data_IF_691951543415
#
_entry.id   IF_691951543415
#
_cell.length_a   1.000
_cell.length_b   1.000
_cell.length_c   1.000
_cell.angle_alpha   90.00
_cell.angle_beta   90.00
_cell.angle_gamma   90.00
#
_symmetry.space_group_name_H-M   'P 1'
#
loop_
_entity.id
_entity.type
_entity.pdbx_description
1 polymer ?
#
# COMPACT_ATOMS: atom_id res chain seq x y z
N UNK A 1 -16.57 25.84 -28.88
CA UNK A 1 -15.97 25.68 -30.76
C UNK A 1 -16.61 24.41 -31.24
N UNK A 2 -16.42 24.75 -32.41
CA UNK A 2 -16.38 23.46 -33.73
C UNK A 2 -15.27 22.67 -33.59
N UNK A 3 -15.59 21.29 -33.03
CA UNK A 3 -14.51 19.83 -32.97
C UNK A 3 -13.97 20.16 -34.45
N UNK A 4 -12.27 20.06 -34.09
CA UNK A 4 -11.40 20.15 -35.12
C UNK A 4 -11.40 18.96 -35.80
N UNK A 5 -11.74 17.77 -35.37
CA UNK A 5 -11.75 16.34 -35.65
C UNK A 5 -12.87 16.50 -36.93
N UNK A 6 -14.43 17.06 -36.22
CA UNK A 6 -15.24 17.48 -37.31
C UNK A 6 -14.83 18.09 -38.32
N UNK A 7 -14.55 19.60 -38.76
CA UNK A 7 -14.59 20.47 -39.03
C UNK A 7 -13.42 19.45 -40.66
N UNK A 8 -12.20 18.99 -39.85
CA UNK A 8 -11.52 18.35 -40.65
C UNK A 8 -11.13 17.21 -41.28
N UNK A 9 -12.26 16.92 -40.77
CA UNK A 9 -12.99 14.78 -40.91
C UNK A 9 -12.57 14.50 -42.47
N UNK A 10 -12.64 15.23 -43.33
CA UNK A 10 -12.31 15.03 -44.87
C UNK A 10 -11.27 14.48 -45.49
N UNK A 11 -10.23 15.63 -44.94
CA UNK A 11 -8.86 15.91 -45.06
C UNK A 11 -8.17 15.23 -43.99
N UNK A 12 -8.52 14.47 -42.79
CA UNK A 12 -8.01 13.11 -42.45
C UNK A 12 -8.68 11.70 -42.95
N UNK A 13 -9.84 11.40 -43.60
CA UNK A 13 -9.98 10.37 -44.23
C UNK A 13 -9.16 10.11 -45.23
N UNK A 14 -8.64 11.26 -46.01
CA UNK A 14 -7.41 11.09 -46.77
C UNK A 14 -6.09 10.55 -46.44
N UNK A 15 -6.02 11.40 -45.20
CA UNK A 15 -4.42 11.15 -44.69
C UNK A 15 -4.83 9.37 -43.42
N UNK A 16 -5.18 8.99 -43.47
CA UNK A 16 -5.61 7.97 -42.35
C UNK A 16 -4.74 7.17 -43.11
N UNK A 17 -4.96 6.62 -44.46
CA UNK A 17 -4.21 5.29 -44.93
C UNK A 17 -2.97 4.80 -45.02
N UNK A 18 -2.48 6.90 -45.13
CA UNK A 18 -1.03 6.49 -44.97
C UNK A 18 -0.24 6.54 -43.62
N UNK A 19 -1.05 6.59 -42.12
CA UNK A 19 -0.82 6.41 -40.79
C UNK A 19 -0.18 4.87 -40.59
N UNK A 20 0.44 4.36 -41.69
CA UNK A 20 0.44 2.68 -41.35
C UNK A 20 1.72 2.73 -39.90
N UNK A 21 2.51 3.50 -40.00
CA UNK A 21 3.55 3.34 -38.51
C UNK A 21 2.92 3.64 -37.57
N UNK A 22 1.62 3.71 -37.11
CA UNK A 22 1.40 3.96 -35.40
C UNK A 22 -0.19 2.79 -35.41
N UNK A 23 0.29 2.70 -33.94
CA UNK A 23 -0.80 2.43 -33.46
C UNK A 23 -2.09 2.51 -33.01
N UNK A 24 -2.09 3.87 -32.75
CA UNK A 24 -3.39 4.58 -32.61
C UNK A 24 -3.30 6.34 -33.11
N UNK A 25 -4.07 7.12 -33.26
CA UNK A 25 -4.40 7.88 -33.45
C UNK A 25 -4.67 8.96 -32.57
N UNK A 26 -4.29 10.02 -31.82
CA UNK A 26 -5.24 11.26 -31.39
C UNK A 26 -5.14 12.46 -31.66
N UNK A 27 -6.09 13.33 -31.61
CA UNK A 27 -6.19 14.66 -32.05
C UNK A 27 -5.85 15.45 -31.12
N UNK A 28 -5.43 16.57 -31.49
CA UNK A 28 -4.40 17.75 -30.37
C UNK A 28 -5.76 18.33 -29.64
N UNK A 29 -6.80 18.76 -29.97
CA UNK A 29 -8.02 18.54 -29.36
C UNK A 29 -8.72 17.69 -28.05
N UNK A 30 -7.72 16.67 -28.40
CA UNK A 30 -8.41 15.79 -27.61
C UNK A 30 -7.36 15.29 -25.88
N UNK A 31 -5.79 15.73 -26.09
CA UNK A 31 -4.65 16.02 -25.56
C UNK A 31 -4.66 16.92 -23.81
N UNK A 32 -5.94 17.91 -24.12
CA UNK A 32 -6.16 18.47 -22.60
C UNK A 32 -6.21 17.19 -21.43
N UNK A 33 -7.05 15.99 -22.10
CA UNK A 33 -7.37 14.73 -20.87
C UNK A 33 -6.09 14.20 -20.47
N UNK A 34 -4.73 14.13 -21.25
CA UNK A 34 -3.68 13.73 -21.44
C UNK A 34 -2.46 14.10 -20.94
N UNK A 35 -1.73 13.74 -20.11
CA UNK A 35 -0.20 15.09 -19.89
C UNK A 35 0.57 14.20 -20.51
N UNK A 36 1.53 15.49 -21.26
CA UNK A 36 2.34 15.69 -22.17
C UNK A 36 4.24 15.08 -21.71
N UNK A 37 4.78 14.24 -21.97
CA UNK A 37 5.89 14.24 -20.92
C UNK A 37 7.12 14.25 -22.45
N UNK A 38 7.68 15.48 -22.19
CA UNK A 38 8.88 15.57 -23.30
C UNK A 38 10.02 14.46 -22.88
N UNK A 39 10.35 14.07 -23.68
CA UNK A 39 11.50 12.84 -23.96
C UNK A 39 12.58 13.52 -24.48
N UNK A 40 13.83 13.32 -23.72
CA UNK A 40 15.34 13.55 -24.14
C UNK A 40 15.69 12.32 -25.24
N UNK A 41 14.99 11.57 -25.60
CA UNK A 41 15.70 10.34 -26.63
C UNK A 41 14.06 9.61 -26.76
N UNK A 42 14.32 8.35 -27.41
CA UNK A 42 12.98 7.44 -28.10
C UNK A 42 12.72 6.53 -27.33
N UNK A 43 11.62 5.54 -27.32
CA UNK A 43 10.70 4.70 -26.25
C UNK A 43 11.79 4.35 -25.30
N UNK A 44 12.74 3.83 -25.30
CA UNK A 44 13.65 3.04 -24.07
C UNK A 44 13.54 4.39 -23.36
N UNK A 45 13.76 5.55 -22.80
CA UNK A 45 13.69 6.38 -21.82
C UNK A 45 12.11 6.95 -21.66
N UNK A 46 11.56 6.23 -21.45
CA UNK A 46 10.43 6.40 -20.25
C UNK A 46 10.62 5.67 -19.36
N UNK A 47 9.97 6.50 -18.15
CA UNK A 47 10.23 5.97 -17.01
C UNK A 47 9.70 4.79 -17.00
N UNK A 48 10.10 3.46 -16.15
CA UNK A 48 9.55 2.47 -15.90
C UNK A 48 9.37 1.61 -17.44
N UNK A 49 10.13 1.75 -18.49
CA UNK A 49 9.93 1.56 -19.46
C UNK A 49 10.28 -0.15 -19.51
N UNK A 50 11.47 -0.65 -18.66
CA UNK A 50 11.25 -2.70 -17.97
C UNK A 50 9.92 -2.87 -18.42
N UNK A 51 9.36 -2.53 -17.46
CA UNK A 51 8.10 -2.95 -16.86
C UNK A 51 6.68 -2.37 -17.78
N UNK A 52 6.31 -1.59 -18.59
CA UNK A 52 5.49 -0.61 -19.33
C UNK A 52 5.86 -1.22 -20.53
N UNK A 53 7.30 -1.33 -21.27
CA UNK A 53 7.60 -1.15 -22.45
C UNK A 53 6.85 -2.23 -23.75
N UNK A 54 6.36 -3.31 -23.25
CA UNK A 54 5.65 -3.92 -23.99
C UNK A 54 3.85 -3.50 -24.48
N UNK A 55 3.64 -2.50 -23.61
CA UNK A 55 2.33 -1.66 -23.43
C UNK A 55 2.52 -0.41 -24.28
N UNK A 56 3.19 0.00 -24.07
CA UNK A 56 3.44 0.92 -24.96
C UNK A 56 3.19 1.67 -26.12
N UNK A 57 2.16 2.24 -26.77
CA UNK A 57 2.19 2.24 -28.19
C UNK A 57 2.20 3.57 -28.95
N UNK A 58 2.57 3.10 -30.20
CA UNK A 58 3.50 4.59 -31.10
C UNK A 58 1.71 5.01 -31.55
N UNK A 59 2.14 6.45 -31.16
CA UNK A 59 0.89 7.44 -31.25
C UNK A 59 0.85 8.13 -32.45
N UNK A 60 0.16 8.74 -33.07
CA UNK A 60 0.54 9.25 -34.37
C UNK A 60 -0.18 10.62 -33.42
N UNK A 61 -0.14 11.91 -33.26
CA UNK A 61 -0.60 13.32 -32.77
C UNK A 61 -0.97 14.16 -34.02
N UNK A 62 -2.60 14.14 -34.34
CA UNK A 62 -3.06 15.37 -35.51
C UNK A 62 -2.90 16.33 -34.91
N UNK A 63 -2.30 17.35 -35.57
CA UNK A 63 -1.95 18.66 -35.45
C UNK A 63 -2.50 19.55 -36.79
N UNK A 64 -2.86 20.37 -36.62
CA UNK A 64 -4.39 21.42 -37.71
C UNK A 64 -3.15 22.85 -37.72
N UNK A 65 -3.14 23.28 -38.65
CA UNK A 65 -2.14 23.95 -39.27
C UNK A 65 -3.48 24.71 -40.72
N UNK A 66 -4.13 25.60 -40.65
CA UNK A 66 -4.99 25.82 -41.64
C UNK A 66 -4.11 26.43 -42.75
N UNK A 67 -2.61 27.56 -42.10
CA UNK A 67 -2.17 28.21 -43.31
C UNK A 67 -0.75 27.08 -43.54
N UNK A 68 -0.51 26.22 -43.27
CA UNK A 68 -0.16 24.79 -44.41
C UNK A 68 -0.50 24.37 -45.17
N UNK A 69 -0.01 24.02 -46.48
CA UNK A 69 0.06 22.87 -47.74
C UNK A 69 -0.41 21.62 -46.76
N UNK A 70 -1.72 20.96 -46.88
CA UNK A 70 -2.10 19.54 -46.59
C UNK A 70 -2.84 19.64 -45.37
N UNK A 71 -2.92 20.96 -44.56
CA UNK A 71 -3.41 21.64 -43.23
C UNK A 71 -3.30 20.82 -41.87
N UNK A 72 -2.96 19.33 -41.81
CA UNK A 72 -2.85 18.32 -41.02
C UNK A 72 -1.54 18.00 -41.36
N UNK A 73 -0.88 17.51 -40.21
CA UNK A 73 0.66 17.47 -40.00
C UNK A 73 0.25 16.15 -38.46
N UNK A 74 0.98 14.94 -38.47
CA UNK A 74 1.55 13.85 -37.71
C UNK A 74 2.48 14.31 -37.09
N UNK A 75 2.66 14.30 -35.58
CA UNK A 75 3.82 14.42 -35.04
C UNK A 75 3.73 12.98 -34.11
N UNK A 76 4.62 12.35 -34.17
CA UNK A 76 5.04 10.98 -33.52
C UNK A 76 5.16 11.33 -32.12
N UNK A 77 4.40 10.38 -31.66
CA UNK A 77 4.43 10.07 -30.26
C UNK A 77 4.41 8.17 -29.48
N UNK A 78 4.40 8.69 -28.41
CA UNK A 78 4.19 7.38 -27.22
C UNK A 78 3.12 7.69 -26.36
N UNK A 79 1.80 6.38 -26.52
CA UNK A 79 1.08 6.24 -25.56
C UNK A 79 1.20 5.37 -24.73
N UNK A 80 0.83 5.63 -23.13
CA UNK A 80 1.55 4.71 -21.68
C UNK A 80 -0.06 4.81 -21.53
N UNK A 81 -0.92 3.45 -21.91
CA UNK A 81 -2.28 3.11 -21.41
C UNK A 81 -2.45 2.95 -19.75
N UNK A 82 -1.30 2.36 -18.93
CA UNK A 82 -1.21 2.25 -17.67
C UNK A 82 -1.49 3.29 -17.14
N UNK A 83 -0.80 4.67 -17.16
CA UNK A 83 -0.78 6.05 -16.40
C UNK A 83 -1.97 7.04 -17.49
N UNK A 84 -1.99 6.55 -18.48
CA UNK A 84 -2.84 7.71 -19.70
C UNK A 84 -1.75 8.97 -19.86
N UNK A 85 -0.98 8.34 -20.33
CA UNK A 85 0.19 9.43 -20.64
C UNK A 85 0.59 9.34 -22.11
N UNK A 86 1.03 10.68 -22.47
CA UNK A 86 1.58 10.62 -24.34
C UNK A 86 3.23 11.59 -23.54
N UNK A 87 3.90 10.98 -24.59
CA UNK A 87 5.17 11.23 -24.82
C UNK A 87 5.94 11.52 -26.06
N UNK A 88 6.42 12.89 -25.83
CA UNK A 88 6.62 13.34 -27.19
C UNK A 88 8.60 13.87 -27.10
N UNK A 89 9.14 13.22 -28.02
CA UNK A 89 10.79 13.65 -28.37
C UNK A 89 11.29 14.79 -28.15
N UNK A 90 11.95 15.72 -27.61
CA UNK A 90 12.45 16.98 -27.40
C UNK A 90 12.45 17.75 -28.69
N UNK A 91 12.87 17.13 -30.06
CA UNK A 91 12.95 17.93 -31.38
C UNK A 91 11.25 17.65 -32.02
N UNK A 92 10.40 16.43 -31.92
CA UNK A 92 9.69 16.85 -32.38
C UNK A 92 8.63 17.87 -31.15
N UNK A 93 9.12 18.32 -30.45
CA UNK A 93 8.14 19.20 -29.26
C UNK A 93 8.32 20.33 -29.92
N UNK A 94 9.78 20.81 -29.98
CA UNK A 94 9.77 22.27 -30.69
C UNK A 94 9.52 22.04 -31.66
N UNK A 95 9.01 21.18 -32.71
CA UNK A 95 9.36 21.27 -33.77
C UNK A 95 7.59 21.74 -34.55
N UNK A 96 6.67 21.40 -33.44
CA UNK A 96 5.19 21.15 -33.93
C UNK A 96 4.40 21.41 -32.37
N UNK A 97 4.96 21.27 -31.17
CA UNK A 97 4.21 22.47 -30.09
C UNK A 97 3.85 23.26 -30.32
N UNK A 98 4.27 24.53 -31.11
CA UNK A 98 3.75 25.95 -31.42
C UNK A 98 2.35 25.29 -32.18
N UNK A 99 2.25 24.74 -33.23
CA UNK A 99 0.51 24.36 -33.64
C UNK A 99 -0.48 23.36 -33.11
N UNK A 100 0.85 22.17 -32.18
CA UNK A 100 -0.51 21.37 -31.53
C UNK A 100 -0.66 21.84 -30.04
N UNK A 101 -0.48 22.81 -29.78
CA UNK A 101 -0.81 24.48 -28.59
C UNK A 101 -2.20 24.74 -28.80
N UNK A 102 -2.49 25.12 -30.26
CA UNK A 102 -3.75 25.78 -30.57
C UNK A 102 -4.69 24.71 -30.33
N UNK A 103 -4.32 23.41 -31.01
CA UNK A 103 -5.85 22.04 -31.07
C UNK A 103 -5.49 21.90 -29.93
N UNK A 104 -5.33 21.64 -28.54
CA UNK A 104 -5.43 21.96 -27.08
C UNK A 104 -6.11 23.26 -26.86
N UNK A 105 -5.75 24.04 -27.06
CA UNK A 105 -6.78 25.13 -26.89
C UNK A 105 -8.36 24.98 -26.99
N UNK A 106 -8.29 24.10 -28.27
CA UNK A 106 -9.59 24.40 -28.86
C UNK A 106 -10.36 23.27 -28.00
N UNK A 107 -10.14 21.79 -27.15
CA UNK A 107 -10.11 21.34 -26.83
C UNK A 107 -10.19 21.32 -25.13
N UNK A 108 -9.29 22.45 -24.89
CA UNK A 108 -9.80 23.38 -23.51
C UNK A 108 -10.71 24.14 -23.69
N UNK A 109 -10.92 24.89 -24.22
CA UNK A 109 -12.01 25.96 -24.83
C UNK A 109 -13.55 25.10 -24.79
N UNK A 110 -13.56 24.08 -25.31
CA UNK A 110 -14.82 23.24 -25.20
C UNK A 110 -14.90 22.06 -24.53
N UNK A 111 -14.14 22.00 -23.90
CA UNK A 111 -14.26 21.55 -22.10
C UNK A 111 -14.15 22.06 -20.96
N UNK A 112 -14.45 23.15 -20.80
CA UNK A 112 -14.38 23.83 -19.54
C UNK A 112 -14.65 23.65 -17.94
N UNK A 113 -15.65 22.75 -18.35
CA UNK A 113 -16.04 22.08 -16.62
C UNK A 113 -15.16 21.16 -16.46
N UNK A 114 -14.35 19.87 -17.26
CA UNK A 114 -13.63 19.12 -17.06
C UNK A 114 -12.12 19.99 -16.96
N UNK A 115 -11.77 21.02 -17.44
CA UNK A 115 -10.53 21.31 -17.28
C UNK A 115 -10.27 22.36 -16.14
N UNK A 116 -11.88 22.87 -15.25
CA UNK A 116 -11.69 23.51 -14.15
C UNK A 116 -11.58 22.51 -12.97
N UNK A 117 -11.84 21.42 -13.25
CA UNK A 117 -11.50 20.37 -12.17
C UNK A 117 -10.95 19.92 -12.09
N UNK A 118 -9.80 19.89 -13.00
CA UNK A 118 -8.50 19.40 -12.67
C UNK A 118 -7.67 20.39 -13.11
N UNK A 119 -7.48 21.70 -12.62
CA UNK A 119 -6.75 22.78 -13.17
C UNK A 119 -6.12 23.19 -14.07
N UNK A 120 -6.50 22.73 -15.11
CA UNK A 120 -6.31 23.45 -16.86
C UNK A 120 -6.64 24.28 -17.02
N UNK A 121 -5.84 25.36 -16.95
CA UNK A 121 -5.97 26.77 -17.44
C UNK A 121 -5.40 27.31 -18.81
N UNK A 122 -4.15 26.13 -19.23
CA UNK A 122 -3.52 26.65 -20.25
C UNK A 122 -3.38 25.33 -21.31
N UNK A 123 -2.69 25.17 -22.68
CA UNK A 123 -2.09 23.93 -23.38
C UNK A 123 -0.41 24.23 -22.22
N UNK A 124 0.05 25.02 -21.80
CA UNK A 124 1.25 24.66 -21.20
C UNK A 124 0.76 23.88 -19.90
N UNK A 125 -0.03 23.59 -19.45
CA UNK A 125 -0.30 23.03 -17.22
C UNK A 125 -0.08 21.45 -18.18
N UNK A 126 -0.57 21.22 -19.10
CA UNK A 126 -0.86 19.65 -19.25
C UNK A 126 1.11 18.97 -19.97
N UNK A 127 1.86 20.27 -19.66
CA UNK A 127 3.22 19.89 -20.62
C UNK A 127 4.27 19.51 -19.17
N UNK A 128 4.83 18.64 -19.10
CA UNK A 128 5.70 17.89 -18.72
C UNK A 128 7.21 18.35 -18.58
N UNK A 129 8.30 18.79 -18.67
CA UNK A 129 9.70 18.69 -19.16
C UNK A 129 10.88 18.23 -18.23
N UNK A 130 10.20 17.59 -17.29
CA UNK A 130 11.22 17.13 -15.79
C UNK A 130 11.84 16.05 -16.34
N UNK A 131 11.73 15.35 -17.23
CA UNK A 131 12.38 14.43 -17.88
C UNK A 131 13.63 14.95 -18.59
N UNK A 132 13.85 16.09 -19.08
CA UNK A 132 14.97 16.70 -19.49
C UNK A 132 15.58 17.33 -19.01
N UNK A 133 15.64 17.30 -17.42
CA UNK A 133 16.38 18.04 -16.41
C UNK A 133 18.02 17.04 -16.45
N UNK A 134 18.79 18.28 -16.39
CA UNK A 134 20.15 17.61 -16.18
C UNK A 134 20.80 18.19 -14.66
N UNK A 135 21.90 17.75 -14.53
CA UNK A 135 22.92 18.75 -13.59
C UNK A 135 22.86 19.98 -14.29
N UNK A 136 22.19 21.02 -12.99
CA UNK A 136 22.63 22.13 -13.03
C UNK A 136 21.57 22.90 -14.22
N UNK A 137 20.70 22.16 -14.85
CA UNK A 137 19.95 23.25 -15.91
C UNK A 137 18.66 22.28 -16.27
N UNK A 138 17.69 23.40 -15.62
CA UNK A 138 15.99 23.03 -15.95
C UNK A 138 15.62 23.37 -17.08
N UNK A 139 14.48 22.08 -17.53
CA UNK A 139 14.32 22.63 -18.78
C UNK A 139 13.19 23.21 -19.00
N UNK A 140 12.47 24.51 -19.27
CA UNK A 140 11.20 25.16 -19.55
C UNK A 140 10.57 25.62 -20.62
N UNK A 141 9.86 25.61 -21.09
CA UNK A 141 9.29 26.37 -22.07
C UNK A 141 9.48 27.69 -22.43
N UNK A 142 9.91 28.07 -23.39
CA UNK A 142 10.42 29.51 -23.38
C UNK A 142 8.76 30.35 -24.31
N UNK A 143 8.92 31.54 -24.20
CA UNK A 143 7.82 32.71 -25.10
C UNK A 143 8.03 32.16 -26.65
N UNK A 144 9.12 31.60 -26.92
CA UNK A 144 8.79 31.31 -28.43
C UNK A 144 8.18 29.55 -28.79
N UNK A 145 7.76 29.40 -27.44
CA UNK A 145 6.91 27.73 -27.42
C UNK A 145 8.15 26.61 -27.74
N UNK A 146 9.69 26.57 -27.27
CA UNK A 146 10.08 25.72 -27.10
C UNK A 146 10.93 25.47 -26.08
N UNK A 147 11.60 23.94 -26.03
CA UNK A 147 12.42 24.30 -24.36
C UNK A 147 13.68 24.90 -24.63
N UNK A 148 14.10 25.12 -23.67
CA UNK A 148 14.96 26.59 -23.21
C UNK A 148 15.70 25.39 -22.17
N UNK A 149 17.18 25.13 -22.31
CA UNK A 149 17.33 24.86 -20.73
C UNK A 149 18.19 26.16 -19.77
N UNK A 150 17.60 26.28 -18.69
CA UNK A 150 18.21 27.79 -18.05
C UNK A 150 18.82 27.14 -17.47
N UNK A 151 20.13 27.74 -17.09
CA UNK A 151 21.32 27.13 -15.95
C UNK A 151 20.35 28.01 -14.44
N UNK A 152 20.24 26.45 -13.61
CA UNK A 152 19.66 26.60 -12.32
C UNK A 152 20.97 27.79 -11.40
N UNK A 153 20.58 29.10 -12.05
CA UNK A 153 21.65 30.36 -10.67
C UNK A 153 20.53 30.37 -9.90
N UNK A 154 19.11 29.49 -9.41
CA UNK A 154 18.52 29.72 -8.87
C UNK A 154 18.27 28.68 -7.47
N UNK A 155 18.86 29.10 -6.55
CA UNK A 155 18.46 28.70 -5.08
C UNK A 155 18.99 26.98 -4.71
N UNK A 156 20.33 27.03 -4.50
CA UNK A 156 20.94 26.25 -3.71
C UNK A 156 20.54 26.06 -2.44
N UNK A 157 20.22 27.18 -1.65
CA UNK A 157 19.69 27.12 -0.75
C UNK A 157 18.94 26.86 -0.49
N UNK A 158 17.64 26.85 -1.33
CA UNK A 158 16.08 26.19 -1.32
C UNK A 158 16.14 24.67 -1.22
N UNK A 159 16.48 24.62 -2.42
CA UNK A 159 17.07 22.85 -2.52
C UNK A 159 17.63 22.33 -1.39
N UNK A 160 18.54 22.51 -0.98
CA UNK A 160 19.46 21.89 -0.06
C UNK A 160 18.41 22.31 1.02
N UNK A 161 17.57 23.54 1.94
CA UNK A 161 16.86 23.26 2.43
C UNK A 161 15.76 21.94 2.78
N UNK A 162 15.12 22.20 1.20
CA UNK A 162 14.15 20.94 1.14
C UNK A 162 14.67 19.27 0.62
N UNK A 163 16.12 19.58 0.17
CA UNK A 163 16.60 18.13 0.48
C UNK A 163 17.04 17.63 2.24
N UNK A 164 17.33 18.98 2.96
CA UNK A 164 18.15 18.92 3.88
C UNK A 164 16.90 18.32 4.98
N UNK A 165 15.58 19.01 4.90
CA UNK A 165 13.93 18.85 5.38
C UNK A 165 13.87 16.96 5.47
N UNK A 166 13.67 16.80 3.64
CA UNK A 166 13.62 15.81 3.81
C UNK A 166 14.82 14.36 4.35
N UNK A 167 15.99 14.51 4.50
CA UNK A 167 16.44 14.16 5.31
C UNK A 167 16.66 13.94 6.50
N UNK A 168 16.22 15.57 6.89
CA UNK A 168 15.89 15.50 8.20
C UNK A 168 15.24 14.19 9.05
N UNK A 169 13.81 14.16 7.83
CA UNK A 169 12.51 13.50 8.46
C UNK A 169 13.24 12.08 8.44
N UNK A 170 14.11 11.81 7.32
CA UNK A 170 14.82 10.66 6.55
C UNK A 170 15.44 10.03 7.64
N UNK A 171 15.81 11.08 8.64
CA UNK A 171 17.12 10.17 9.92
C UNK A 171 16.97 10.16 11.12
N UNK A 172 15.35 11.34 11.26
CA UNK A 172 14.73 10.99 12.41
C UNK A 172 14.07 9.47 12.90
N UNK A 173 14.64 9.08 13.90
CA UNK A 173 13.79 7.48 14.20
C UNK A 173 12.46 7.67 14.89
N UNK A 174 12.04 8.95 15.30
CA UNK A 174 10.16 8.78 15.57
C UNK A 174 9.61 8.87 14.62
N UNK A 175 10.20 8.74 13.09
CA UNK A 175 9.32 9.16 11.93
C UNK A 175 9.11 7.65 11.05
N UNK A 176 8.13 7.27 11.50
CA UNK A 176 7.59 5.62 11.43
C UNK A 176 7.43 5.62 9.61
N UNK A 177 5.89 6.47 9.49
CA UNK A 177 5.20 6.84 8.53
C UNK A 177 6.00 7.95 7.53
N UNK A 178 6.10 7.41 6.30
CA UNK A 178 6.18 8.75 5.25
C UNK A 178 5.09 8.88 4.10
N UNK A 179 5.21 9.80 3.56
CA UNK A 179 3.74 10.10 2.75
C UNK A 179 3.94 11.23 2.01
N UNK A 180 3.17 11.79 0.84
CA UNK A 180 3.01 12.86 0.19
C UNK A 180 1.79 13.74 1.10
N UNK A 181 2.47 14.94 1.24
CA UNK A 181 1.08 15.87 1.20
C UNK A 181 0.34 16.42 0.58
N UNK A 182 0.36 15.99 -0.86
CA UNK A 182 -0.81 16.13 -2.04
C UNK A 182 -1.86 15.19 -1.72
N UNK A 183 -3.00 15.84 -1.38
CA UNK A 183 -4.10 15.11 -1.06
C UNK A 183 -4.68 14.87 -2.35
N UNK A 184 -4.81 14.95 -3.62
CA UNK A 184 -5.22 14.49 -5.01
C UNK A 184 -4.25 13.50 -5.49
N UNK A 185 -2.98 12.74 -4.56
CA UNK A 185 -2.40 11.73 -4.98
C UNK A 185 -2.71 10.77 -3.85
N UNK A 186 -2.22 9.64 -4.29
CA UNK A 186 -2.14 8.16 -3.39
C UNK A 186 -1.99 8.68 -1.78
N UNK A 187 -3.17 8.41 -1.18
CA UNK A 187 -2.91 8.56 0.17
C UNK A 187 -2.33 7.70 1.08
N UNK A 188 -1.08 7.21 0.56
CA UNK A 188 -0.57 6.01 1.08
C UNK A 188 0.74 6.34 1.44
N UNK A 189 0.85 5.61 2.79
CA UNK A 189 2.09 5.80 3.84
C UNK A 189 2.78 4.49 3.69
N UNK A 190 4.22 5.09 3.01
CA UNK A 190 5.11 3.92 2.90
C UNK A 190 6.57 3.81 4.38
N UNK A 191 7.17 2.75 4.17
CA UNK A 191 8.42 2.40 5.09
C UNK A 191 9.23 3.52 4.34
N UNK A 192 10.59 3.51 5.47
CA UNK A 192 11.56 4.08 5.03
C UNK A 192 12.26 4.05 3.72
N UNK A 193 12.38 2.48 3.17
CA UNK A 193 12.65 2.14 2.27
C UNK A 193 12.10 1.74 1.04
N UNK A 194 10.68 2.23 1.19
CA UNK A 194 10.07 2.11 -0.12
C UNK A 194 10.10 3.34 -1.51
N UNK A 195 10.31 2.81 -2.83
CA UNK A 195 10.99 2.61 -3.98
C UNK A 195 10.00 4.31 -4.31
N UNK A 196 8.33 4.27 -4.05
CA UNK A 196 8.06 5.05 -4.24
C UNK A 196 8.28 6.67 -3.18
N UNK A 197 9.24 6.48 -2.46
CA UNK A 197 9.62 7.62 -1.39
C UNK A 197 10.35 8.97 -2.83
N UNK A 198 11.41 8.04 -3.44
CA UNK A 198 11.93 8.47 -4.57
C UNK A 198 10.83 9.38 -5.44
N UNK A 199 10.20 9.46 -5.52
CA UNK A 199 8.80 10.24 -6.33
C UNK A 199 7.92 11.11 -6.10
N UNK A 200 8.22 11.04 -4.79
CA UNK A 200 7.58 12.10 -3.40
C UNK A 200 8.30 13.62 -4.00
N UNK A 201 7.85 14.41 -4.37
CA UNK A 201 8.57 16.07 -4.46
C UNK A 201 9.21 16.31 -3.06
N UNK A 202 10.35 17.01 -2.87
CA UNK A 202 10.98 17.70 -1.26
C UNK A 202 9.61 18.33 -0.72
N UNK A 203 9.31 19.51 -1.35
CA UNK A 203 8.26 20.06 -0.85
C UNK A 203 6.96 19.41 -0.47
N UNK A 204 6.42 18.38 -0.97
CA UNK A 204 5.59 17.76 -0.43
C UNK A 204 5.75 16.64 0.43
N UNK A 205 6.87 16.25 0.61
CA UNK A 205 7.60 14.80 1.19
C UNK A 205 7.31 15.03 2.57
N UNK A 206 6.50 14.77 3.42
CA UNK A 206 5.87 14.62 4.81
C UNK A 206 6.20 13.38 5.90
N UNK A 207 6.67 13.24 7.03
CA UNK A 207 6.56 11.99 7.43
C UNK A 207 6.28 12.19 9.00
N UNK A 208 5.69 11.38 9.72
CA UNK A 208 4.78 11.09 11.50
C UNK A 208 4.82 9.97 12.07
N UNK A 209 5.03 9.72 13.31
CA UNK A 209 4.97 8.72 14.06
C UNK A 209 3.78 8.29 14.13
N UNK A 210 2.56 9.08 14.06
CA UNK A 210 1.24 8.16 13.85
C UNK A 210 0.38 8.32 12.54
N UNK A 211 -0.11 7.75 12.68
CA UNK A 211 -1.30 7.56 11.27
C UNK A 211 -2.30 9.04 11.11
N UNK A 212 -1.98 9.83 9.84
CA UNK A 212 -2.93 10.46 9.55
C UNK A 212 -4.27 10.52 9.07
N UNK A 213 -5.28 11.30 9.42
CA UNK A 213 -6.46 10.52 9.16
C UNK A 213 -6.56 10.45 7.42
N UNK A 214 -7.45 9.80 7.20
CA UNK A 214 -7.73 8.87 5.80
C UNK A 214 -6.57 8.43 5.14
N UNK A 215 -5.42 8.51 5.57
CA UNK A 215 -3.79 7.96 4.91
C UNK A 215 -4.45 6.17 5.06
N UNK A 216 -3.81 5.36 4.29
CA UNK A 216 -3.74 4.09 4.17
C UNK A 216 -2.52 3.27 3.94
N UNK A 217 -1.88 2.41 4.18
CA UNK A 217 -0.92 1.74 4.49
C UNK A 217 -0.64 0.87 2.89
N UNK A 218 0.43 1.44 2.46
CA UNK A 218 1.05 0.99 1.10
C UNK A 218 0.98 -0.58 1.07
N UNK A 219 0.49 -1.04 0.02
CA UNK A 219 0.53 -2.40 0.30
C UNK A 219 1.69 -3.59 0.20
N UNK A 220 2.58 -2.61 -0.70
CA UNK A 220 4.27 -3.20 -0.94
C UNK A 220 5.02 -3.19 0.87
N UNK A 221 4.67 -1.87 1.37
CA UNK A 221 4.99 -1.43 2.42
C UNK A 221 4.15 -1.54 4.10
N UNK A 222 3.19 -2.39 4.10
CA UNK A 222 2.51 -2.73 5.15
C UNK A 222 3.03 -3.78 6.12
N UNK A 223 3.35 -4.93 5.64
CA UNK A 223 4.38 -5.75 6.47
C UNK A 223 5.54 -5.44 7.74
N UNK A 224 6.76 -4.46 6.83
CA UNK A 224 7.07 -3.83 7.23
C UNK A 224 7.17 -2.79 8.37
N UNK A 225 6.14 -1.86 7.84
CA UNK A 225 5.57 -1.19 8.80
C UNK A 225 4.84 -1.42 9.79
N UNK A 226 3.91 -2.67 9.67
CA UNK A 226 3.37 -3.22 10.77
C UNK A 226 4.35 -4.12 12.10
N UNK A 227 6.02 -4.75 11.47
CA UNK A 227 6.76 -4.93 12.16
C UNK A 227 7.29 -4.25 13.17
N UNK A 228 7.42 -2.66 12.49
CA UNK A 228 8.18 -1.63 12.87
C UNK A 228 7.69 -1.19 13.96
N UNK A 229 5.99 -0.62 13.97
CA UNK A 229 5.41 -0.49 14.76
C UNK A 229 5.30 -2.02 16.09
N UNK A 230 5.28 -3.02 16.06
CA UNK A 230 5.30 -3.74 16.85
C UNK A 230 6.86 -3.62 17.23
N UNK A 231 7.65 -3.45 16.69
CA UNK A 231 9.42 -3.49 17.55
C UNK A 231 9.42 -1.92 18.38
N UNK A 232 8.45 -0.98 17.84
CA UNK A 232 9.05 0.51 18.74
C UNK A 232 9.21 0.40 20.03
N UNK A 233 9.88 0.67 20.79
CA UNK A 233 11.36 1.96 20.45
C UNK A 233 11.95 1.57 19.49
N UNK A 234 12.08 -0.13 19.84
CA UNK A 234 13.64 -0.96 19.88
C UNK A 234 13.57 -1.23 17.87
N UNK A 235 14.88 -0.35 17.51
CA UNK A 235 14.81 -0.37 15.99
C UNK A 235 15.49 -1.28 15.31
N UNK A 236 16.38 -1.80 16.54
CA UNK A 236 17.56 -3.30 16.46
C UNK A 236 16.96 -4.09 16.30
N UNK A 237 15.62 -4.37 17.17
CA UNK A 237 15.37 -5.72 17.11
C UNK A 237 14.47 -6.04 15.73
N UNK A 238 14.04 -5.15 15.04
CA UNK A 238 13.59 -5.39 13.74
C UNK A 238 13.67 -6.02 13.01
N UNK A 239 15.03 -6.64 12.77
CA UNK A 239 15.19 -7.68 11.77
C UNK A 239 15.19 -8.88 12.37
N UNK A 240 15.38 -9.25 13.71
CA UNK A 240 15.23 -10.37 14.05
C UNK A 240 14.33 -10.96 14.42
N UNK A 241 13.04 -9.91 15.13
CA UNK A 241 11.86 -10.56 15.27
C UNK A 241 10.73 -10.05 13.77
N UNK A 242 11.57 -9.64 12.83
CA UNK A 242 10.94 -10.29 10.96
C UNK A 242 11.43 -11.52 10.59
N UNK A 243 12.82 -12.01 11.10
CA UNK A 243 12.74 -13.18 10.76
C UNK A 243 11.86 -14.24 11.46
N UNK A 244 11.53 -14.16 12.31
CA UNK A 244 10.38 -15.01 13.53
C UNK A 244 9.50 -15.19 12.96
N UNK A 245 8.73 -13.57 12.81
CA UNK A 245 7.22 -13.70 12.17
C UNK A 245 7.65 -14.32 10.23
N UNK A 246 8.34 -14.32 9.89
CA UNK A 246 8.77 -14.84 8.50
C UNK A 246 8.82 -16.21 8.74
N UNK A 247 9.60 -16.66 9.36
CA UNK A 247 10.16 -18.33 9.61
C UNK A 247 8.94 -18.85 10.17
N UNK A 248 7.91 -18.45 11.05
CA UNK A 248 6.62 -19.18 11.41
C UNK A 248 5.69 -19.08 10.81
N UNK A 249 6.08 -18.27 9.40
CA UNK A 249 4.88 -18.14 8.76
C UNK A 249 3.78 -17.00 9.14
N UNK A 250 3.58 -15.84 9.75
CA UNK A 250 2.72 -14.96 10.62
C UNK A 250 2.03 -13.98 9.39
N UNK A 251 1.02 -14.82 8.74
CA UNK A 251 0.44 -13.60 7.66
C UNK A 251 0.53 -12.38 8.33
N UNK A 252 0.40 -11.24 7.00
CA UNK A 252 0.18 -10.05 7.20
C UNK A 252 -1.18 -9.53 8.37
N UNK A 253 -1.83 -10.84 7.49
CA UNK A 253 -3.58 -9.94 8.47
C UNK A 253 -3.29 -10.38 9.80
N UNK A 254 -2.73 -11.37 10.16
CA UNK A 254 -2.35 -11.90 11.42
C UNK A 254 -1.60 -10.69 12.56
N UNK A 255 -0.65 -10.37 11.62
CA UNK A 255 0.60 -9.03 11.84
C UNK A 255 -0.17 -8.11 12.84
N UNK A 256 -1.67 -7.26 11.65
CA UNK A 256 -2.06 -6.65 11.58
C UNK A 256 -2.94 -6.33 12.99
N UNK A 257 -3.89 -8.03 13.10
CA UNK A 257 -4.74 -7.69 14.29
C UNK A 257 -4.02 -7.69 15.14
N UNK A 258 -3.06 -8.72 15.67
CA UNK A 258 -2.12 -8.27 16.79
C UNK A 258 -1.16 -6.65 17.02
N UNK A 259 -1.17 -5.93 16.20
CA UNK A 259 -0.68 -4.86 16.21
C UNK A 259 -1.89 -3.70 17.04
N UNK A 260 -3.04 -3.95 16.00
CA UNK A 260 -4.15 -3.32 16.29
C UNK A 260 -4.58 -3.60 18.06
N UNK A 261 -4.77 -4.73 18.31
CA UNK A 261 -4.88 -5.31 19.39
C UNK A 261 -3.66 -4.42 20.79
N UNK A 262 -2.42 -3.77 20.36
CA UNK A 262 -1.85 -2.89 21.03
C UNK A 262 -0.22 -4.06 20.85
N UNK A 263 -0.24 -5.27 20.94
CA UNK A 263 1.17 -6.04 20.76
C UNK A 263 2.53 -5.43 20.14
N UNK A 264 3.55 -6.04 21.01
CA UNK A 264 4.54 -5.51 21.14
C UNK A 264 5.55 -6.64 20.87
N UNK A 265 7.13 -6.81 19.95
CA UNK A 265 7.36 -7.63 20.09
C UNK A 265 9.30 -7.36 19.94
N UNK A 266 9.32 -7.85 21.03
CA UNK A 266 11.10 -8.00 21.50
C UNK A 266 11.54 -9.66 21.25
N UNK A 267 13.02 -9.10 20.22
CA UNK A 267 13.36 -10.75 20.25
C UNK A 267 15.08 -9.93 20.26
N UNK A 268 16.18 -10.84 21.07
CA UNK A 268 16.99 -10.36 21.41
C UNK A 268 18.59 -11.74 20.53
N UNK A 269 17.63 -12.73 20.57
CA UNK A 269 18.09 -13.06 19.44
C UNK A 269 17.35 -14.79 18.83
N UNK A 270 18.07 -15.67 18.10
CA UNK A 270 17.30 -16.23 17.27
C UNK A 270 16.14 -17.94 18.08
N UNK A 271 16.84 -17.59 19.32
CA UNK A 271 15.82 -18.35 20.32
C UNK A 271 14.46 -18.80 20.77
N UNK A 272 14.05 -17.25 20.83
CA UNK A 272 12.75 -17.06 20.96
C UNK A 272 12.29 -15.41 20.94
N UNK A 273 11.32 -15.37 20.73
CA UNK A 273 10.99 -13.95 20.67
C UNK A 273 9.36 -13.69 21.94
N UNK A 274 9.78 -12.58 22.42
CA UNK A 274 8.65 -12.20 23.74
C UNK A 274 7.81 -11.16 23.06
N UNK A 275 6.60 -11.28 23.72
CA UNK A 275 5.16 -10.68 22.93
C UNK A 275 4.72 -9.97 24.39
N UNK A 276 4.48 -8.61 23.51
CA UNK A 276 4.50 -7.65 24.94
C UNK A 276 2.37 -7.85 24.78
N UNK A 277 1.62 -8.35 25.58
CA UNK A 277 0.38 -8.01 25.52
C UNK A 277 -0.24 -6.82 26.12
N UNK A 278 -1.58 -7.36 26.25
CA UNK A 278 -2.37 -6.13 26.89
C UNK A 278 -2.05 -5.85 28.48
N UNK A 279 -1.80 -6.48 28.85
CA UNK A 279 -1.14 -7.00 30.81
C UNK A 279 -0.19 -7.28 30.87
N UNK A 280 0.33 -8.33 30.32
CA UNK A 280 1.07 -9.60 30.50
C UNK A 280 2.04 -9.58 29.50
N UNK A 281 3.51 -10.37 29.93
CA UNK A 281 4.36 -10.51 28.47
C UNK A 281 4.41 -11.72 28.67
N UNK A 282 4.62 -12.40 27.34
CA UNK A 282 4.84 -13.69 27.06
C UNK A 282 5.98 -14.16 26.43
N UNK A 283 6.50 -14.88 26.19
CA UNK A 283 7.76 -15.16 25.33
C UNK A 283 7.20 -16.74 24.24
N UNK A 284 7.09 -16.76 22.96
CA UNK A 284 7.43 -18.05 22.42
C UNK A 284 8.49 -18.08 21.67
N UNK A 285 9.25 -19.23 22.29
CA UNK A 285 10.58 -20.32 22.04
C UNK A 285 10.78 -21.37 21.67
N UNK A 286 11.43 -22.10 21.04
CA UNK A 286 11.25 -23.75 20.18
C UNK A 286 11.97 -24.30 21.84
N UNK A 287 10.20 -25.34 21.74
CA UNK A 287 10.85 -26.16 22.67
C UNK A 287 10.89 -27.76 22.19
N UNK A 288 12.47 -28.52 21.95
CA UNK A 288 11.97 -29.10 20.86
C UNK A 288 12.09 -29.18 19.66
N UNK A 289 11.14 -29.56 18.86
CA UNK A 289 10.57 -29.56 17.27
C UNK A 289 9.36 -28.39 17.14
N UNK A 290 9.05 -28.11 18.66
CA UNK A 290 7.82 -27.26 18.31
C UNK A 290 7.60 -25.96 19.21
N UNK A 291 7.14 -25.14 18.66
CA UNK A 291 6.89 -23.29 19.67
C UNK A 291 5.93 -23.85 20.84
N UNK A 292 6.63 -23.42 22.00
CA UNK A 292 5.76 -23.19 23.18
C UNK A 292 5.40 -21.92 23.41
N UNK A 293 4.57 -21.68 24.20
CA UNK A 293 3.95 -20.43 25.15
C UNK A 293 4.49 -20.60 26.34
N UNK A 294 5.16 -18.82 26.75
CA UNK A 294 5.44 -19.08 28.21
C UNK A 294 4.67 -17.62 28.50
N UNK A 295 4.77 -17.70 29.78
CA UNK A 295 3.87 -16.88 30.41
C UNK A 295 4.74 -15.98 31.75
N UNK A 296 4.78 -14.69 31.70
CA UNK A 296 5.16 -14.08 32.85
C UNK A 296 5.24 -14.74 33.81
N UNK A 297 5.88 -14.60 35.10
CA UNK A 297 5.57 -14.85 36.58
C UNK A 297 4.65 -13.70 37.32
N UNK A 298 3.83 -14.11 37.77
CA UNK A 298 3.03 -13.10 38.64
C UNK A 298 2.58 -13.66 40.59
N UNK A 299 2.51 -12.90 41.53
CA UNK A 299 2.02 -13.17 42.70
C UNK A 299 0.58 -12.03 42.61
N UNK A 300 -0.05 -13.60 43.42
CA UNK A 300 -1.42 -12.88 43.71
C UNK A 300 -1.49 -12.04 45.27
N UNK A 301 -1.84 -10.98 44.99
CA UNK A 301 -2.18 -10.11 45.99
C UNK A 301 -3.49 -10.19 47.13
N UNK A 302 -4.44 -10.03 46.00
CA UNK A 302 -5.74 -10.11 46.42
C UNK A 302 -6.73 -11.20 45.28
N UNK A 303 -8.27 -11.48 45.64
CA UNK A 303 -8.54 -12.29 44.52
C UNK A 303 -8.47 -12.02 42.91
N UNK A 304 -8.83 -10.57 42.76
CA UNK A 304 -8.64 -10.26 41.72
C UNK A 304 -7.02 -9.13 41.37
N UNK A 305 -6.28 -9.56 41.99
CA UNK A 305 -4.82 -8.71 41.89
C UNK A 305 -3.87 -9.42 41.58
N UNK A 306 -2.90 -8.58 40.93
CA UNK A 306 -1.37 -9.52 40.48
C UNK A 306 -0.64 -8.13 40.78
N UNK A 307 0.65 -8.63 40.95
CA UNK A 307 2.21 -7.68 40.83
C UNK A 307 2.75 -8.87 39.97
N UNK A 308 3.81 -8.77 38.88
CA UNK A 308 4.41 -8.99 37.75
C UNK A 308 5.53 -9.28 38.71
N UNK A 309 6.10 -10.83 38.43
CA UNK A 309 7.65 -11.39 39.01
C UNK A 309 8.61 -11.63 38.11
N UNK A 310 9.87 -11.72 37.84
CA UNK A 310 10.56 -11.71 37.18
C UNK A 310 10.71 -13.56 36.74
N UNK A 311 11.19 -13.32 35.52
CA UNK A 311 11.02 -14.76 35.14
C UNK A 311 9.30 -15.40 34.45
N UNK A 312 9.81 -16.42 33.33
CA UNK A 312 8.88 -17.09 32.76
C UNK A 312 8.03 -18.77 33.26
N UNK A 313 7.15 -18.90 33.10
CA UNK A 313 7.40 -20.33 33.26
C UNK A 313 6.34 -20.88 31.89
N UNK A 314 6.53 -22.13 31.15
CA UNK A 314 6.14 -22.99 30.19
C UNK A 314 4.27 -23.09 30.44
N UNK A 315 3.56 -22.82 29.66
CA UNK A 315 1.86 -23.10 30.11
C UNK A 315 1.96 -24.37 28.37
N UNK A 316 0.55 -24.87 29.15
CA UNK A 316 0.48 -26.54 28.41
C UNK A 316 0.12 -25.63 26.94
N UNK A 317 0.85 -24.94 26.37
CA UNK A 317 0.44 -24.45 24.70
C UNK A 317 1.31 -24.55 23.91
N UNK A 318 0.83 -25.42 22.85
CA UNK A 318 1.98 -25.49 21.45
C UNK A 318 0.61 -25.73 20.48
N UNK A 319 1.29 -24.98 19.40
CA UNK A 319 0.78 -24.62 18.25
C UNK A 319 1.56 -23.91 16.96
N UNK A 320 0.68 -23.33 16.38
CA UNK A 320 1.38 -22.27 15.15
C UNK A 320 1.90 -20.78 16.03
N UNK A 321 2.64 -20.27 15.58
CA UNK A 321 2.97 -18.61 16.17
C UNK A 321 1.89 -17.76 15.55
N UNK A 322 0.85 -18.16 15.07
CA UNK A 322 -0.76 -17.52 14.84
C UNK A 322 -1.76 -17.58 15.80
N UNK A 323 -1.66 -19.35 16.06
CA UNK A 323 -2.55 -19.28 17.13
C UNK A 323 -2.41 -19.00 18.55
N UNK A 324 -0.74 -18.70 18.65
CA UNK A 324 0.13 -17.88 20.05
C UNK A 324 -0.68 -16.55 19.98
N UNK A 325 -0.33 -16.05 19.07
CA UNK A 325 -0.85 -14.31 18.71
C UNK A 325 -1.92 -14.26 19.44
N UNK A 326 -3.01 -15.31 18.95
CA UNK A 326 -4.41 -14.92 18.70
C UNK A 326 -4.45 -14.89 19.74
N UNK A 327 -3.88 -16.14 20.79
CA UNK A 327 -4.29 -16.43 22.55
C UNK A 327 -3.97 -15.08 23.40
N UNK A 328 -2.97 -14.74 22.95
CA UNK A 328 -2.17 -13.56 23.60
C UNK A 328 -2.67 -11.85 23.57
N UNK A 329 -3.51 -12.02 22.48
CA UNK A 329 -4.55 -10.98 21.92
C UNK A 329 -6.01 -11.01 22.59
N UNK A 330 -6.27 -12.07 23.09
CA UNK A 330 -7.59 -12.35 23.87
C UNK A 330 -7.30 -12.30 25.32
N UNK A 331 -5.87 -12.67 26.10
CA UNK A 331 -6.10 -13.09 26.54
C UNK A 331 -5.99 -11.81 28.47
N UNK A 332 -7.05 -12.21 29.03
CA UNK A 332 -7.19 -11.37 30.46
C UNK A 332 -6.81 -11.77 31.58
N UNK A 333 -6.96 -11.25 32.76
CA UNK A 333 -6.34 -12.33 33.85
C UNK A 333 -8.01 -12.59 34.46
N UNK A 334 -8.60 -11.52 34.44
CA UNK A 334 -10.06 -11.80 34.60
C UNK A 334 -10.53 -13.42 33.92
N UNK A 335 -10.12 -13.42 32.56
CA UNK A 335 -10.46 -14.90 32.30
C UNK A 335 -9.42 -15.91 32.54
N UNK A 336 -8.37 -15.41 32.68
CA UNK A 336 -7.87 -16.86 33.45
C UNK A 336 -8.43 -17.46 34.70
N UNK A 337 -8.57 -16.05 35.75
CA UNK A 337 -9.21 -16.82 37.33
C UNK A 337 -10.75 -17.60 36.90
N UNK A 338 -11.21 -17.01 35.87
CA UNK A 338 -13.02 -17.88 35.82
C UNK A 338 -12.05 -19.07 35.25
N UNK A 339 -11.30 -19.38 34.08
CA UNK A 339 -10.78 -20.45 33.58
C UNK A 339 -10.21 -21.56 34.69
N UNK A 340 -9.93 -21.06 36.22
CA UNK A 340 -9.16 -21.44 36.95
C UNK A 340 -10.27 -22.42 38.33
N UNK A 341 -11.21 -21.12 38.32
CA UNK A 341 -12.45 -21.06 38.85
C UNK A 341 -13.33 -22.48 38.06
N UNK A 342 -13.18 -22.78 37.23
CA UNK A 342 -14.23 -23.82 36.49
C UNK A 342 -12.86 -25.00 36.64
N UNK A 343 -11.78 -25.08 36.60
CA UNK A 343 -10.78 -25.95 36.66
C UNK A 343 -11.19 -26.22 38.46
N UNK A 344 -11.51 -26.04 38.98
CA UNK A 344 -11.69 -25.91 40.58
C UNK A 344 -12.23 -26.67 41.20
N UNK A 345 -13.56 -26.09 40.07
CA UNK A 345 -14.50 -26.48 40.54
C UNK A 345 -15.18 -27.82 39.95
N UNK A 346 -14.81 -28.12 38.55
CA UNK A 346 -14.60 -29.73 37.88
C UNK A 346 -13.76 -30.38 38.79
N UNK A 347 -12.86 -30.24 39.04
CA UNK A 347 -12.17 -31.13 40.04
C UNK A 347 -12.79 -31.54 41.36
N UNK A 348 -13.33 -30.19 41.91
CA UNK A 348 -13.80 -30.43 43.43
C UNK A 348 -15.46 -31.80 42.76
N UNK A 349 -16.15 -31.81 41.53
CA UNK A 349 -17.15 -32.65 41.55
C UNK A 349 -16.49 -33.80 40.88
N UNK A 350 -15.24 -33.86 40.42
CA UNK A 350 -15.02 -35.34 40.46
C UNK A 350 -14.57 -36.00 41.28
N UNK A 351 -13.79 -35.21 42.54
CA UNK A 351 -13.22 -35.88 43.87
C UNK A 351 -14.57 -35.87 44.81
N UNK A 352 -15.65 -35.05 44.73
CA UNK A 352 -17.13 -35.90 45.94
C UNK A 352 -17.06 -37.21 45.83
N UNK A 353 -17.12 -37.75 47.26
CA UNK A 353 -17.41 -39.39 47.72
C UNK A 353 -18.65 -39.83 47.19
N UNK A 354 -18.85 -40.64 46.80
CA UNK A 354 -20.28 -41.19 46.04
C UNK A 354 -20.99 -41.53 47.55
N UNK A 355 -21.31 -40.58 48.21
CA UNK A 355 -22.34 -41.01 49.36
C UNK A 355 -23.37 -41.52 49.28
N UNK A 356 -23.20 -43.10 49.24
CA UNK A 356 -24.57 -43.84 49.58
C UNK A 356 -25.57 -43.25 50.18
N UNK A 357 -26.89 -42.84 49.40
CA UNK A 357 -27.85 -42.76 49.92
C UNK A 357 -28.93 -44.72 49.36
N UNK A 358 -28.40 -45.28 50.86
CA UNK A 358 -29.81 -46.06 50.99
C UNK A 358 -30.82 -45.18 51.58
N UNK A 359 -31.98 -45.01 51.03
CA UNK A 359 -33.70 -45.11 51.44
C UNK A 359 -34.15 -45.91 50.56
N UNK A 360 -34.95 -46.68 50.73
CA UNK A 360 -36.17 -47.33 50.18
C UNK A 360 -37.16 -46.68 49.93
N UNK A 361 -38.01 -47.02 48.67
CA UNK A 361 -39.44 -47.03 49.30
C UNK A 361 -40.26 -46.40 47.74
N UNK A 362 -41.39 -46.50 47.32
CA UNK A 362 -41.71 -48.25 46.80
C UNK A 362 -41.54 -48.26 45.31
N UNK A 363 -42.54 -50.03 45.07
CA UNK A 363 -42.69 -50.64 43.71
C UNK A 363 -43.63 -50.05 42.55
N UNK A 364 -43.97 -49.29 41.51
CA UNK A 364 -44.95 -49.31 40.95
C UNK A 364 -44.88 -49.73 39.62
N UNK A 365 -45.11 -50.94 39.29
CA UNK A 365 -45.15 -51.22 37.56
C UNK A 365 -46.70 -50.77 36.85
N UNK A 366 -47.14 -51.22 35.63
CA UNK A 366 -46.08 -50.88 34.48
C UNK A 366 -46.75 -50.14 33.39
N UNK A 367 -46.38 -49.44 32.48
CA UNK A 367 -46.85 -49.75 30.62
C UNK A 367 -45.69 -49.56 29.79
N UNK A 368 -45.08 -50.87 28.98
CA UNK A 368 -45.04 -50.97 27.98
C UNK A 368 -45.73 -50.10 26.90
N UNK A 369 -44.78 -49.91 25.21
CA UNK A 369 -44.14 -50.88 24.68
C UNK A 369 -42.97 -50.02 23.73
N UNK A 370 -41.66 -50.31 23.64
CA UNK A 370 -41.24 -51.78 22.28
C UNK A 370 -41.55 -51.12 20.92
N UNK A 371 -40.50 -51.60 19.79
CA UNK A 371 -39.99 -51.14 18.96
C UNK A 371 -39.70 -49.29 18.09
N UNK A 372 -38.78 -49.70 17.75
CA UNK A 372 -38.26 -50.22 16.21
C UNK A 372 -37.05 -49.80 15.88
N UNK A 373 -35.95 -50.74 15.26
CA UNK A 373 -34.69 -50.38 14.16
C UNK A 373 -35.68 -49.79 13.14
N UNK A 374 -34.56 -48.90 12.11
CA UNK A 374 -34.10 -49.52 11.05
C UNK A 374 -33.70 -47.84 10.55
N UNK A 375 -32.22 -47.87 9.98
CA UNK A 375 -31.57 -47.87 8.66
C UNK A 375 -32.25 -46.86 8.11
N UNK A 376 -31.16 -46.75 7.11
CA UNK A 376 -30.93 -46.96 5.81
C UNK A 376 -29.71 -45.68 5.20
N UNK A 377 -28.65 -46.20 4.50
CA UNK A 377 -27.30 -45.42 3.87
C UNK A 377 -28.05 -45.21 2.24
N UNK A 378 -26.96 -44.65 2.06
CA UNK A 378 -26.72 -44.51 0.60
C UNK A 378 -26.12 -43.44 0.25
N UNK A 379 -24.79 -42.96 -0.12
CA UNK A 379 -23.99 -43.37 -0.95
C UNK A 379 -24.39 -43.47 -2.75
N UNK A 380 -24.00 -42.45 -3.34
CA UNK A 380 -23.16 -41.91 -4.72
C UNK A 380 -24.31 -41.54 -5.98
N UNK A 381 -23.88 -40.45 -6.33
CA UNK A 381 -23.85 -40.38 -8.01
C UNK A 381 -24.06 -39.84 -8.74
N UNK A 382 -23.71 -38.57 -9.34
CA UNK A 382 -23.69 -38.25 -10.81
C UNK A 382 -22.44 -36.91 -10.76
#
# INVERSE_FOLDING_TARGET
>A
MISEKLLYKELFEELEPTLTDYDDIAWGEELFEYPIYVLKHGRSSIPEYKRIGDKVADVGLITVNPDAVGMLSVVPGYFDPVDDRVYIKENQFNDYWRVLRNSVQVGIDNNQEYCQEHDINSPEDIVHTNLLNNQGHKAVINDSHVIEYVATNYKREAETVTERVRQSLLDDPHNIYFYSSNRNGSRQLHDRGCAVLEQIPDDKFRASNEIPDGYILCSQCKRNLLTRIGCYPSTKQIGICRRWLDKYRVSTTVLERAIDAGIRFHADDDRGITVDGIEDSWQIRVTGDRLSLWHNNYVKTSEKERYITDGFHQQNFTGSMAAMLAFIQNYTYEKHLLAKEIKSNDKQMESAPEELVDEQIPVETPKVPLLRRLLVFGISGK
#
